data_IF_639758887687
#
_entry.id   IF_639758887687
#
_cell.length_a   1.000
_cell.length_b   1.000
_cell.length_c   1.000
_cell.angle_alpha   90.00
_cell.angle_beta   90.00
_cell.angle_gamma   90.00
#
_symmetry.space_group_name_H-M   'P 1'
#
loop_
_entity.id
_entity.type
_entity.pdbx_description
1 polymer ?
#
# COMPACT_ATOMS: atom_id res chain seq x y z
N UNK A 1 5.89 11.93 69.84
CA UNK A 1 5.73 12.21 68.63
C UNK A 1 4.85 10.69 68.12
N UNK A 2 3.78 11.28 67.30
CA UNK A 2 2.50 10.43 66.84
C UNK A 2 2.46 10.12 65.55
N UNK A 3 2.96 9.19 64.77
CA UNK A 3 3.31 8.37 63.61
C UNK A 3 1.20 8.12 62.93
N UNK A 4 1.11 8.68 62.17
CA UNK A 4 -0.14 8.47 61.60
C UNK A 4 0.23 7.38 60.43
N UNK A 5 -0.32 6.30 60.76
CA UNK A 5 0.29 5.09 59.20
C UNK A 5 -1.21 5.51 58.73
N UNK A 6 -1.18 5.96 56.91
CA UNK A 6 -1.38 5.97 56.02
C UNK A 6 -1.83 4.69 55.53
N UNK A 7 -3.52 4.71 55.69
CA UNK A 7 -4.21 3.39 54.88
C UNK A 7 -4.24 3.35 53.30
N UNK A 8 -3.61 1.99 53.14
CA UNK A 8 -3.47 1.60 51.56
C UNK A 8 -4.59 1.33 51.44
N UNK A 9 -5.36 2.44 50.73
CA UNK A 9 -7.04 1.86 49.85
C UNK A 9 -6.84 1.06 48.65
N UNK A 10 -7.66 0.09 48.81
CA UNK A 10 -7.02 -1.00 48.12
C UNK A 10 -8.30 -0.88 46.70
N UNK A 11 -7.05 -0.44 45.81
CA UNK A 11 -7.75 -0.51 44.62
C UNK A 11 -8.76 -1.55 43.97
N UNK A 12 -9.81 -1.27 44.13
CA UNK A 12 -10.90 -2.81 43.78
C UNK A 12 -10.89 -2.85 42.56
N UNK A 13 -10.32 -3.89 42.23
CA UNK A 13 -10.12 -4.58 40.10
C UNK A 13 -11.33 -4.56 40.02
N UNK A 14 -12.67 -3.84 39.75
CA UNK A 14 -13.57 -4.09 39.13
C UNK A 14 -13.48 -4.91 38.20
N UNK A 15 -14.05 -6.32 37.75
CA UNK A 15 -13.39 -6.93 36.65
C UNK A 15 -14.43 -6.21 35.53
N UNK A 16 -13.72 -5.83 34.77
CA UNK A 16 -14.37 -5.50 33.19
C UNK A 16 -15.02 -6.44 32.61
N UNK A 17 -16.65 -6.25 32.89
CA UNK A 17 -17.10 -7.23 31.68
C UNK A 17 -17.14 -6.91 30.76
N UNK A 18 -16.71 -7.74 30.17
CA UNK A 18 -16.56 -7.38 28.14
C UNK A 18 -18.18 -7.64 27.56
N UNK A 19 -18.63 -6.18 27.36
CA UNK A 19 -19.95 -6.04 26.83
C UNK A 19 -19.95 -6.60 25.28
N UNK A 20 -20.59 -7.84 25.14
CA UNK A 20 -20.74 -8.34 24.06
C UNK A 20 -21.69 -7.12 22.86
N UNK A 21 -20.90 -6.97 22.31
CA UNK A 21 -21.87 -5.68 21.29
C UNK A 21 -22.06 -6.53 19.57
N UNK A 22 -23.24 -6.86 19.50
CA UNK A 22 -24.13 -7.35 18.28
C UNK A 22 -23.76 -6.41 17.41
N UNK A 23 -23.38 -6.12 15.73
CA UNK A 23 -22.90 -5.60 14.79
C UNK A 23 -24.53 -5.17 14.54
N UNK A 24 -25.11 -4.46 13.80
CA UNK A 24 -26.60 -4.22 13.24
C UNK A 24 -26.30 -4.73 11.83
N UNK A 25 -28.02 -5.47 11.17
CA UNK A 25 -27.53 -6.08 10.24
C UNK A 25 -28.53 -5.58 9.70
N UNK A 26 -28.63 -4.81 8.03
CA UNK A 26 -29.75 -4.93 7.36
C UNK A 26 -30.68 -6.10 6.83
N UNK A 27 -32.16 -6.34 7.24
CA UNK A 27 -32.77 -7.78 6.79
C UNK A 27 -32.50 -7.74 5.49
N UNK A 28 -33.07 -6.23 5.05
CA UNK A 28 -32.90 -6.37 3.84
C UNK A 28 -32.14 -7.07 2.73
N UNK A 29 -30.66 -6.14 2.68
CA UNK A 29 -29.26 -7.22 2.50
C UNK A 29 -29.81 -8.51 2.31
N UNK A 30 -29.40 -9.09 3.46
CA UNK A 30 -29.05 -10.30 4.22
C UNK A 30 -30.51 -11.19 3.26
N UNK A 31 -31.16 -11.02 3.45
CA UNK A 31 -32.72 -11.63 2.49
C UNK A 31 -32.26 -11.53 0.62
N UNK A 32 -31.28 -10.23 0.31
CA UNK A 32 -31.30 -10.34 -1.14
C UNK A 32 -30.19 -11.09 -1.15
N UNK A 33 -29.15 -11.44 -0.53
CA UNK A 33 -27.93 -12.30 -0.67
C UNK A 33 -27.98 -13.93 -0.72
N UNK A 34 -29.71 -14.36 0.27
CA UNK A 34 -29.45 -15.27 0.63
C UNK A 34 -30.58 -15.58 -0.62
N UNK A 35 -31.27 -15.02 -1.20
CA UNK A 35 -31.94 -15.11 -2.45
C UNK A 35 -31.14 -15.32 -3.74
N UNK A 36 -29.78 -14.87 -3.29
CA UNK A 36 -29.15 -15.16 -4.54
C UNK A 36 -27.88 -16.25 -4.14
N UNK A 37 -28.22 -16.97 -3.56
CA UNK A 37 -27.61 -18.03 -2.81
C UNK A 37 -26.66 -18.70 -1.89
N UNK A 38 -26.41 -17.20 -1.59
CA UNK A 38 -25.42 -17.56 -0.20
C UNK A 38 -26.20 -18.08 1.33
N UNK A 39 -25.23 -18.79 1.80
CA UNK A 39 -25.59 -19.52 3.25
C UNK A 39 -26.56 -18.24 3.87
N UNK A 40 -27.34 -18.54 5.00
CA UNK A 40 -28.11 -17.47 5.67
C UNK A 40 -27.07 -16.83 6.49
N UNK A 41 -25.92 -17.64 7.28
CA UNK A 41 -24.68 -17.14 8.40
C UNK A 41 -23.92 -16.33 7.31
N UNK A 42 -23.48 -16.75 5.76
CA UNK A 42 -22.41 -15.81 5.26
C UNK A 42 -23.06 -14.50 4.96
N UNK A 43 -24.41 -14.66 4.40
CA UNK A 43 -25.42 -13.39 4.26
C UNK A 43 -25.62 -12.60 5.26
N UNK A 44 -25.81 -12.94 6.62
CA UNK A 44 -26.41 -12.16 7.87
C UNK A 44 -24.48 -11.79 8.17
N UNK A 45 -23.28 -12.40 8.23
CA UNK A 45 -21.87 -11.73 8.12
C UNK A 45 -21.40 -10.46 7.24
N UNK A 46 -21.58 -10.90 5.97
CA UNK A 46 -21.97 -9.78 4.81
C UNK A 46 -22.18 -8.59 4.99
N UNK A 47 -23.96 -8.72 5.05
CA UNK A 47 -24.70 -7.62 5.96
C UNK A 47 -23.77 -6.86 6.63
N UNK A 48 -23.81 -7.16 7.69
CA UNK A 48 -23.11 -7.02 9.32
C UNK A 48 -22.11 -5.91 8.66
N UNK A 49 -20.81 -6.13 7.42
CA UNK A 49 -19.69 -5.63 7.13
C UNK A 49 -20.44 -5.05 5.90
N UNK A 50 -21.19 -4.14 5.46
CA UNK A 50 -21.74 -3.22 4.61
C UNK A 50 -22.21 -3.66 3.59
N UNK A 51 -22.16 -4.83 3.10
CA UNK A 51 -21.82 -5.15 1.66
C UNK A 51 -23.34 -5.68 1.15
N UNK A 52 -23.62 -4.53 0.28
CA UNK A 52 -24.69 -3.91 -0.24
C UNK A 52 -25.90 -4.92 -1.03
N UNK A 53 -25.11 -5.81 -1.70
CA UNK A 53 -25.28 -6.69 -2.67
C UNK A 53 -24.34 -8.04 -3.46
N UNK A 54 -25.35 -8.89 -3.81
CA UNK A 54 -24.51 -10.02 -4.60
C UNK A 54 -23.75 -9.80 -5.33
N UNK A 55 -23.36 -8.75 -6.29
CA UNK A 55 -22.39 -8.15 -7.01
C UNK A 55 -20.87 -7.63 -5.72
N UNK A 56 -21.15 -7.56 -5.29
CA UNK A 56 -19.70 -7.28 -3.92
C UNK A 56 -19.48 -8.47 -3.21
N UNK A 57 -19.97 -9.67 -3.78
CA UNK A 57 -19.57 -11.05 -3.79
C UNK A 57 -18.83 -11.67 -4.55
N UNK A 58 -18.38 -10.81 -5.98
CA UNK A 58 -17.23 -10.95 -7.10
C UNK A 58 -16.40 -10.18 -6.44
N UNK A 59 -15.40 -11.13 -6.84
CA UNK A 59 -13.81 -10.52 -6.69
C UNK A 59 -13.20 -10.20 -7.94
N UNK A 60 -13.99 -10.45 -9.32
CA UNK A 60 -13.27 -10.09 -10.47
C UNK A 60 -12.46 -8.76 -10.62
N UNK A 61 -11.33 -8.69 -11.27
CA UNK A 61 -10.55 -7.47 -11.47
C UNK A 61 -11.21 -6.33 -13.03
N UNK A 62 -12.35 -7.15 -12.85
CA UNK A 62 -13.33 -5.79 -14.02
C UNK A 62 -14.80 -5.36 -13.12
N UNK A 63 -14.58 -5.51 -11.79
CA UNK A 63 -15.14 -4.69 -10.78
C UNK A 63 -14.66 -3.84 -10.12
N UNK A 64 -13.35 -3.39 -10.18
CA UNK A 64 -12.11 -2.81 -9.64
C UNK A 64 -12.97 -1.15 -10.22
N UNK A 65 -12.80 -0.15 -9.19
CA UNK A 65 -13.69 1.24 -9.52
C UNK A 65 -12.28 1.42 -10.52
N UNK A 66 -13.25 2.32 -11.22
CA UNK A 66 -12.54 2.78 -12.25
C UNK A 66 -11.04 3.71 -12.20
N UNK A 67 -9.91 4.21 -12.28
CA UNK A 67 -8.72 4.68 -12.01
C UNK A 67 -9.34 6.35 -12.07
N UNK A 68 -10.32 6.82 -13.25
CA UNK A 68 -10.37 7.99 -13.72
C UNK A 68 -11.35 8.41 -12.65
N UNK A 69 -11.50 7.92 -11.85
CA UNK A 69 -12.59 8.96 -10.65
C UNK A 69 -11.38 9.15 -9.28
N UNK A 70 -10.42 8.48 -9.42
CA UNK A 70 -9.48 9.00 -8.60
C UNK A 70 -8.29 10.37 -8.81
N UNK A 71 -8.90 11.41 -8.65
CA UNK A 71 -8.56 12.79 -8.64
C UNK A 71 -6.88 12.99 -9.17
N UNK A 72 -6.79 13.18 -10.04
CA UNK A 72 -5.40 13.53 -11.04
C UNK A 72 -4.22 12.13 -11.07
N UNK A 73 -5.06 11.34 -10.99
CA UNK A 73 -4.52 9.90 -11.15
C UNK A 73 -4.11 9.86 -13.13
N UNK A 74 -5.16 10.24 -13.76
CA UNK A 74 -4.73 10.65 -15.23
C UNK A 74 -3.41 11.35 -15.56
N UNK A 75 -3.56 12.74 -14.88
CA UNK A 75 -2.57 13.92 -14.83
C UNK A 75 -1.44 13.20 -14.56
N UNK A 76 -0.80 12.41 -13.52
CA UNK A 76 0.17 11.67 -12.38
C UNK A 76 0.55 10.56 -13.72
N UNK A 77 -0.40 10.32 -14.13
CA UNK A 77 -0.21 8.77 -15.31
C UNK A 77 0.44 9.94 -16.86
N UNK A 78 -0.08 10.87 -16.85
CA UNK A 78 0.54 12.12 -18.68
C UNK A 78 2.12 12.35 -18.10
N UNK A 79 1.83 12.80 -16.64
CA UNK A 79 3.36 13.22 -16.51
C UNK A 79 4.47 12.47 -16.09
N UNK A 80 4.14 10.90 -15.47
CA UNK A 80 5.22 9.52 -16.07
C UNK A 80 5.16 9.59 -17.26
N UNK A 81 4.30 9.24 -17.76
CA UNK A 81 4.75 8.73 -19.29
C UNK A 81 5.55 10.08 -19.66
N UNK A 82 5.65 11.10 -19.45
CA UNK A 82 6.58 11.92 -20.48
C UNK A 82 7.83 12.20 -19.65
N UNK A 83 8.19 11.32 -18.58
CA UNK A 83 9.03 11.14 -17.57
C UNK A 83 9.83 10.13 -18.44
N UNK A 84 9.12 8.97 -18.63
CA UNK A 84 9.68 7.61 -19.74
C UNK A 84 10.01 7.66 -20.74
N UNK A 85 9.31 8.90 -21.85
CA UNK A 85 10.10 9.37 -23.45
C UNK A 85 11.03 9.74 -22.96
N UNK A 86 10.99 11.04 -21.98
CA UNK A 86 12.23 11.44 -21.96
C UNK A 86 13.48 10.50 -21.28
N UNK A 87 13.11 9.67 -20.49
CA UNK A 87 13.86 8.83 -20.06
C UNK A 87 14.78 9.90 -19.13
N UNK A 88 13.72 10.43 -18.25
CA UNK A 88 14.22 11.15 -16.79
C UNK A 88 14.42 10.37 -15.96
N UNK A 89 15.37 10.81 -14.57
CA UNK A 89 14.89 9.82 -13.57
C UNK A 89 13.83 10.54 -12.94
N UNK A 90 13.26 9.10 -12.39
CA UNK A 90 12.34 9.19 -11.60
C UNK A 90 12.76 8.68 -10.16
N UNK A 91 12.95 9.07 -9.12
CA UNK A 91 13.00 8.76 -7.61
C UNK A 91 11.93 8.47 -6.67
N UNK A 92 11.64 7.33 -6.33
CA UNK A 92 10.50 7.22 -5.11
C UNK A 92 10.89 7.61 -3.89
N UNK A 93 10.31 8.37 -3.35
CA UNK A 93 10.41 8.55 -1.29
C UNK A 93 9.51 7.35 -1.26
N UNK A 94 9.78 6.42 -0.25
CA UNK A 94 8.97 5.23 0.49
C UNK A 94 9.03 5.70 1.96
N UNK A 95 8.42 5.24 2.68
CA UNK A 95 8.25 4.75 3.68
C UNK A 95 9.03 3.32 4.06
N UNK A 96 9.56 2.78 4.76
CA UNK A 96 9.86 1.02 5.67
C UNK A 96 9.15 0.31 5.83
N UNK A 97 7.81 0.59 6.31
CA UNK A 97 6.64 -0.27 6.95
C UNK A 97 5.77 -1.00 5.91
N UNK A 98 4.78 -1.60 6.41
CA UNK A 98 5.14 -2.76 5.32
C UNK A 98 4.21 -2.06 4.14
N UNK A 99 2.91 -1.38 4.30
CA UNK A 99 2.42 -0.36 3.27
C UNK A 99 3.54 0.11 2.42
N UNK A 100 4.09 1.22 3.06
CA UNK A 100 4.92 1.87 1.79
C UNK A 100 6.28 1.00 1.36
N UNK A 101 6.40 -0.10 2.37
CA UNK A 101 7.99 -0.68 1.25
C UNK A 101 7.25 -1.87 0.17
N UNK A 102 5.63 -2.07 0.10
CA UNK A 102 4.95 -2.84 -0.61
C UNK A 102 4.68 -1.83 -2.00
N UNK A 103 4.58 -0.33 -1.62
CA UNK A 103 4.09 0.66 -2.82
C UNK A 103 5.15 1.20 -3.40
N UNK A 104 6.55 0.96 -2.97
CA UNK A 104 7.66 1.04 -3.19
C UNK A 104 8.40 0.02 -4.19
N UNK A 105 7.91 -1.26 -4.10
CA UNK A 105 7.92 -2.51 -4.95
C UNK A 105 7.20 -2.60 -5.93
N UNK A 106 5.89 -2.35 -5.77
CA UNK A 106 5.12 -2.29 -6.80
C UNK A 106 5.33 -1.00 -8.14
N UNK A 107 5.71 0.48 -7.07
CA UNK A 107 6.10 1.46 -7.71
C UNK A 107 7.43 1.17 -9.09
N UNK A 108 7.99 0.55 -8.23
CA UNK A 108 9.77 0.28 -8.81
C UNK A 108 9.75 -0.71 -10.17
N UNK A 109 8.72 -1.61 -9.81
CA UNK A 109 8.57 -3.18 -10.83
C UNK A 109 7.70 -2.51 -11.95
N UNK A 110 6.71 -1.92 -11.73
CA UNK A 110 5.89 -1.23 -12.52
C UNK A 110 6.33 -0.08 -13.18
N UNK A 111 7.04 0.89 -12.70
CA UNK A 111 7.89 2.06 -13.63
C UNK A 111 8.78 1.29 -14.73
N UNK A 112 9.53 0.08 -13.83
CA UNK A 112 10.49 -0.49 -14.65
C UNK A 112 10.07 -1.23 -16.05
N UNK A 113 8.79 -2.09 -15.51
CA UNK A 113 8.38 -3.09 -16.56
C UNK A 113 8.07 -2.15 -17.53
N UNK A 114 7.59 -0.69 -17.20
CA UNK A 114 7.15 -0.12 -18.59
C UNK A 114 8.52 0.95 -18.88
N UNK A 115 9.71 0.92 -18.82
CA UNK A 115 11.04 1.50 -19.34
C UNK A 115 11.36 2.74 -18.71
N UNK A 116 10.72 2.52 -17.64
CA UNK A 116 11.07 4.16 -16.53
C UNK A 116 12.35 3.96 -16.06
N UNK A 117 13.48 4.61 -15.81
CA UNK A 117 14.78 4.97 -15.17
C UNK A 117 14.10 5.34 -13.71
N UNK A 118 13.50 4.55 -12.96
CA UNK A 118 13.14 4.68 -11.57
C UNK A 118 14.32 4.07 -10.57
N UNK A 119 14.23 4.77 -9.06
CA UNK A 119 14.73 4.13 -8.29
C UNK A 119 14.30 4.74 -7.05
N UNK A 120 14.53 4.26 -5.89
CA UNK A 120 13.97 4.44 -4.94
C UNK A 120 14.94 5.22 -3.82
N UNK A 121 14.50 5.63 -2.44
CA UNK A 121 15.28 6.05 -1.68
C UNK A 121 13.92 5.72 0.10
N UNK A 122 14.67 5.35 0.67
CA UNK A 122 14.50 5.70 2.31
C UNK A 122 14.49 6.59 3.22
N UNK A 123 13.94 7.30 3.88
CA UNK A 123 14.27 8.13 4.75
C UNK A 123 14.18 7.96 5.73
N UNK A 124 15.59 7.98 6.50
CA UNK A 124 15.96 7.95 7.74
C UNK A 124 15.54 8.87 8.98
N UNK A 125 13.92 8.02 9.74
CA UNK A 125 12.90 8.65 10.39
C UNK A 125 13.78 9.33 11.66
N UNK A 126 15.09 8.64 11.99
CA UNK A 126 15.78 9.19 13.08
C UNK A 126 16.21 10.10 12.98
N UNK A 127 17.14 11.14 11.65
CA UNK A 127 18.03 11.81 10.75
C UNK A 127 17.01 12.66 10.37
N UNK A 128 16.12 12.08 9.50
CA UNK A 128 15.20 12.98 8.33
C UNK A 128 13.60 13.12 8.44
N UNK A 129 13.34 12.61 9.78
CA UNK A 129 11.67 12.66 9.68
C UNK A 129 11.11 11.76 9.15
N UNK A 130 9.37 11.81 9.04
CA UNK A 130 8.67 11.34 8.13
C UNK A 130 8.84 11.56 6.16
N UNK A 131 9.01 11.30 5.79
CA UNK A 131 8.30 11.29 4.52
C UNK A 131 9.14 12.58 3.85
N UNK A 132 8.61 13.13 2.60
CA UNK A 132 9.72 14.46 2.16
C UNK A 132 9.64 15.09 2.75
N UNK A 133 10.97 15.11 3.51
CA UNK A 133 11.40 16.63 4.07
C UNK A 133 12.33 17.51 2.86
N UNK A 134 12.66 18.65 3.63
CA UNK A 134 13.79 19.06 2.59
C UNK A 134 14.87 18.76 2.44
N UNK A 135 15.74 17.84 3.39
CA UNK A 135 16.50 17.29 3.28
C UNK A 135 16.51 16.72 2.44
N UNK A 136 15.73 15.40 2.42
CA UNK A 136 14.86 14.21 1.34
C UNK A 136 15.21 15.17 -0.19
N UNK A 137 14.79 16.13 -0.17
CA UNK A 137 14.35 16.79 -1.56
C UNK A 137 16.30 17.18 -2.13
N UNK A 138 16.84 17.52 -1.14
CA UNK A 138 18.17 17.75 -1.32
C UNK A 138 18.86 16.65 -1.85
N UNK A 139 19.18 15.79 -0.92
CA UNK A 139 19.98 14.33 -1.33
C UNK A 139 18.89 13.93 -2.80
N UNK A 140 17.39 13.78 -3.29
CA UNK A 140 17.27 13.33 -4.42
C UNK A 140 17.72 14.46 -5.63
N UNK A 141 17.92 15.60 -5.42
CA UNK A 141 18.37 16.38 -6.40
C UNK A 141 19.92 15.95 -6.88
N UNK A 142 20.82 15.89 -5.22
CA UNK A 142 22.26 15.25 -5.99
C UNK A 142 22.50 14.07 -6.08
N UNK A 143 21.58 13.25 -5.95
CA UNK A 143 21.19 12.32 -6.76
C UNK A 143 20.83 12.05 -8.36
N UNK A 144 20.29 13.31 -8.79
CA UNK A 144 19.86 13.63 -10.06
C UNK A 144 18.64 12.95 -10.52
N UNK A 145 18.39 12.96 -9.63
CA UNK A 145 16.34 12.65 -10.13
C UNK A 145 15.73 13.77 -10.70
N UNK A 146 14.78 13.58 -11.29
CA UNK A 146 14.57 15.15 -12.00
C UNK A 146 12.90 15.06 -11.36
N UNK A 147 11.81 13.95 -11.33
CA UNK A 147 11.13 13.74 -10.95
C UNK A 147 10.96 13.01 -9.73
N UNK A 148 10.28 13.34 -8.52
CA UNK A 148 10.41 12.61 -7.41
C UNK A 148 8.64 12.28 -7.29
N UNK A 149 8.53 11.24 -6.49
CA UNK A 149 6.88 10.37 -6.83
C UNK A 149 7.02 9.59 -5.44
N UNK A 150 6.60 10.33 -4.07
CA UNK A 150 5.85 10.18 -3.42
C UNK A 150 5.04 8.17 -3.26
N UNK A 151 5.23 7.59 -2.34
CA UNK A 151 4.54 6.13 -2.18
C UNK A 151 4.06 6.34 -0.49
N UNK A 152 2.88 6.52 -0.25
CA UNK A 152 2.29 6.29 1.08
C UNK A 152 2.36 7.24 1.86
N UNK A 153 3.40 8.21 1.61
CA UNK A 153 3.76 9.70 1.96
C UNK A 153 3.50 10.89 1.28
N UNK A 154 3.40 11.94 1.37
CA UNK A 154 3.61 13.08 0.93
C UNK A 154 2.31 14.41 1.07
N UNK A 155 1.47 14.05 1.68
CA UNK A 155 0.43 14.49 1.57
C UNK A 155 -0.23 15.54 2.50
N UNK A 156 1.18 15.92 3.80
CA UNK A 156 1.65 16.70 4.76
C UNK A 156 2.95 17.52 4.06
N UNK A 157 3.18 16.94 3.38
CA UNK A 157 5.06 17.34 2.99
C UNK A 157 5.15 18.57 2.16
N UNK A 158 4.45 19.77 2.54
CA UNK A 158 4.49 21.17 2.10
C UNK A 158 5.80 21.64 2.06
N UNK A 159 6.95 21.64 2.74
CA UNK A 159 8.15 22.01 3.52
C UNK A 159 9.16 21.18 2.04
N UNK A 160 8.87 19.89 2.17
CA UNK A 160 9.63 19.57 1.40
C UNK A 160 9.35 19.58 -0.28
N UNK A 161 7.93 19.41 -0.70
CA UNK A 161 7.22 19.90 -2.00
C UNK A 161 8.03 21.45 -2.45
N UNK A 162 8.11 22.61 -1.59
CA UNK A 162 8.44 24.10 -1.85
C UNK A 162 10.17 23.60 -2.27
N UNK A 163 10.89 22.72 -1.22
CA UNK A 163 12.10 22.55 -1.49
C UNK A 163 12.64 22.18 -2.65
N UNK A 164 11.90 21.25 -3.16
CA UNK A 164 11.96 20.60 -4.06
C UNK A 164 11.83 21.27 -5.54
N UNK A 165 10.61 22.24 -5.61
CA UNK A 165 9.98 23.07 -6.78
C UNK A 165 11.70 24.19 -6.76
N UNK A 166 12.22 24.55 -5.36
CA UNK A 166 13.25 25.43 -5.57
C UNK A 166 14.41 24.63 -6.07
N UNK A 167 14.78 23.46 -6.17
CA UNK A 167 16.20 22.77 -6.79
C UNK A 167 15.45 22.40 -8.12
N UNK A 168 14.08 22.66 -8.10
CA UNK A 168 13.78 22.40 -10.23
C UNK A 168 13.50 20.88 -10.32
N UNK A 169 13.06 20.20 -9.09
CA UNK A 169 12.18 19.25 -9.16
C UNK A 169 11.05 19.08 -9.16
N UNK A 170 10.07 18.48 -10.39
CA UNK A 170 8.89 18.09 -9.90
C UNK A 170 8.34 17.03 -8.96
N UNK A 171 7.28 17.32 -8.16
CA UNK A 171 6.90 16.08 -7.53
C UNK A 171 5.44 15.58 -7.77
N UNK A 172 5.25 14.41 -7.56
CA UNK A 172 4.12 13.77 -7.48
C UNK A 172 3.51 12.83 -6.25
N UNK A 173 2.72 13.41 -5.44
CA UNK A 173 2.40 12.39 -4.13
C UNK A 173 1.33 11.28 -4.18
N UNK A 174 1.58 10.18 -4.34
CA UNK A 174 0.32 8.92 -4.02
C UNK A 174 0.66 9.03 -2.30
N UNK A 175 -0.70 8.97 -1.92
CA UNK A 175 -0.94 8.82 -0.49
C UNK A 175 -2.29 8.88 -0.22
N UNK A 176 -2.54 8.20 0.97
CA UNK A 176 -4.06 7.74 0.67
C UNK A 176 -4.39 8.51 2.79
N UNK A 177 -3.32 8.81 3.62
CA UNK A 177 -3.49 9.76 4.64
C UNK A 177 -4.83 10.78 4.50
N UNK A 178 -5.12 10.84 5.58
CA UNK A 178 -5.67 12.25 5.50
C UNK A 178 -5.45 13.76 5.52
N UNK A 179 -5.52 14.53 4.68
CA UNK A 179 -5.20 15.31 4.15
C UNK A 179 -5.75 16.73 5.66
N UNK A 180 -4.93 17.43 5.42
CA UNK A 180 -5.00 18.72 6.43
C UNK A 180 -5.31 19.64 5.24
N UNK A 181 -6.21 20.89 6.07
CA UNK A 181 -6.57 21.93 5.37
C UNK A 181 -5.85 22.27 3.87
N UNK A 182 -4.70 22.79 4.01
CA UNK A 182 -3.30 23.15 2.97
C UNK A 182 -2.97 21.88 2.81
N UNK A 183 -2.42 21.83 1.86
CA UNK A 183 -1.93 20.66 0.86
C UNK A 183 -0.72 21.24 0.16
N UNK A 184 0.56 20.25 -0.21
CA UNK A 184 1.24 20.81 -1.10
C UNK A 184 1.41 21.24 -2.40
N UNK A 185 1.87 22.16 -2.94
CA UNK A 185 1.48 22.51 -4.20
C UNK A 185 2.05 21.53 -5.52
N UNK A 186 1.59 20.87 -5.56
CA UNK A 186 2.09 19.40 -6.92
C UNK A 186 0.82 18.90 -7.33
N UNK A 187 1.13 17.54 -8.37
CA UNK A 187 0.01 16.66 -8.10
C UNK A 187 -0.24 16.00 -7.19
N UNK A 188 -1.13 15.65 -6.88
CA UNK A 188 -1.32 15.01 -5.41
C UNK A 188 -2.79 13.88 -6.23
N UNK A 189 -2.20 12.49 -6.13
CA UNK A 189 -3.54 11.31 -6.24
C UNK A 189 -3.33 10.76 -4.90
N UNK A 190 -4.77 10.88 -4.24
CA UNK A 190 -5.21 10.85 -2.75
C UNK A 190 -6.54 10.32 -2.74
N UNK A 191 -7.44 9.04 -2.63
CA UNK A 191 -8.76 9.48 -2.71
C UNK A 191 -9.19 9.99 -0.96
N UNK A 192 -8.85 10.64 -0.33
CA UNK A 192 -9.42 11.32 0.67
C UNK A 192 -9.38 12.86 0.26
N UNK A 193 -8.20 13.28 -0.66
CA UNK A 193 -7.73 14.68 -0.62
C UNK A 193 -9.50 14.96 -1.19
N UNK A 194 -9.63 16.45 -0.81
CA UNK A 194 -10.93 17.07 -0.96
C UNK A 194 -10.88 17.33 -3.05
N UNK A 195 -12.27 16.74 -3.13
CA UNK A 195 -12.70 17.16 -4.70
C UNK A 195 -13.05 14.98 -5.23
N UNK A 196 -11.84 14.35 -4.27
CA UNK A 196 -12.17 12.98 -5.47
C UNK A 196 -13.44 12.42 -5.13
N UNK A 197 -13.31 11.75 -5.94
CA UNK A 197 -14.43 11.31 -6.95
C UNK A 197 -14.82 9.88 -6.69
N UNK A 198 -13.80 8.69 -6.24
CA UNK A 198 -12.91 8.06 -5.83
C UNK A 198 -14.15 7.37 -4.44
N UNK A 199 -14.67 6.56 -4.83
CA UNK A 199 -15.80 5.62 -3.64
C UNK A 199 -14.73 5.04 -2.60
N UNK A 200 -13.86 3.99 -3.02
CA UNK A 200 -12.78 3.37 -1.82
C UNK A 200 -11.99 4.31 -0.82
N UNK A 201 -12.62 4.80 -0.08
CA UNK A 201 -11.74 6.12 0.88
C UNK A 201 -10.82 5.46 1.49
N UNK A 202 -10.74 3.71 1.35
CA UNK A 202 -9.63 2.88 2.20
C UNK A 202 -8.84 2.80 1.56
N UNK A 203 -8.81 2.84 0.56
CA UNK A 203 -7.35 2.21 -0.43
C UNK A 203 -6.06 2.74 0.53
N UNK A 204 -5.65 1.71 0.48
CA UNK A 204 -3.91 1.52 1.10
C UNK A 204 -2.99 2.04 0.06
N UNK A 205 -1.85 2.62 0.21
CA UNK A 205 -0.90 3.70 -0.19
C UNK A 205 -0.50 2.81 -1.11
N UNK A 206 -0.09 1.13 -0.92
CA UNK A 206 0.19 0.50 -2.00
C UNK A 206 -1.25 0.06 -3.42
N UNK A 207 -2.17 0.35 -3.20
CA UNK A 207 -3.28 0.72 -3.98
C UNK A 207 -3.75 2.02 -4.68
N UNK A 208 -3.22 2.69 -4.14
CA UNK A 208 -2.87 4.03 -4.64
C UNK A 208 -2.03 4.12 -5.93
N UNK A 209 -0.65 3.60 -5.94
CA UNK A 209 0.50 3.82 -6.92
C UNK A 209 0.06 2.75 -7.56
N UNK A 210 -1.22 1.34 -7.06
CA UNK A 210 -1.10 0.53 -8.44
C UNK A 210 -1.80 1.11 -9.22
N UNK A 211 -3.02 1.74 -9.06
CA UNK A 211 -3.80 2.51 -9.97
C UNK A 211 -3.33 3.44 -10.85
N UNK A 212 -2.43 4.25 -9.92
CA UNK A 212 -1.27 5.28 -11.04
C UNK A 212 -0.91 4.42 -12.06
N UNK A 213 -0.14 2.89 -11.81
CA UNK A 213 0.42 2.38 -12.75
C UNK A 213 -0.27 1.83 -13.92
N UNK A 214 -1.98 1.26 -13.46
CA UNK A 214 -3.19 0.97 -14.62
C UNK A 214 -3.01 2.56 -15.32
N UNK A 215 -3.45 3.47 -14.73
CA UNK A 215 -3.71 5.01 -15.47
C UNK A 215 -2.56 5.14 -16.85
N UNK A 216 -1.40 5.05 -15.88
CA UNK A 216 0.16 4.96 -16.39
C UNK A 216 0.10 4.28 -17.78
N UNK A 217 -0.05 2.75 -18.13
CA UNK A 217 -0.28 1.81 -18.49
C UNK A 217 -1.05 2.28 -20.12
N UNK A 218 -2.54 2.62 -19.35
CA UNK A 218 -3.34 2.80 -20.52
C UNK A 218 -2.98 4.65 -21.36
N UNK A 219 -2.32 5.18 -20.80
CA UNK A 219 -1.90 6.28 -21.29
C UNK A 219 -0.53 6.21 -22.13
N UNK A 220 0.38 5.05 -22.00
CA UNK A 220 1.96 4.45 -22.68
C UNK A 220 0.70 3.81 -24.11
N UNK A 221 -0.21 2.98 -23.66
CA UNK A 221 -1.05 2.29 -24.28
C UNK A 221 -1.57 3.53 -26.06
N UNK A 222 -2.01 4.29 -25.07
CA UNK A 222 -2.79 5.41 -26.04
C UNK A 222 -2.10 6.11 -26.71
N UNK A 223 -0.68 6.09 -26.41
CA UNK A 223 0.82 7.03 -27.00
C UNK A 223 1.22 5.88 -28.09
N UNK A 224 0.41 4.69 -28.48
CA UNK A 224 1.72 3.40 -29.02
C UNK A 224 3.22 3.43 -28.44
N UNK A 225 3.20 3.81 -27.39
CA UNK A 225 4.52 3.33 -26.83
C UNK A 225 4.99 1.78 -26.69
N UNK A 226 3.92 0.86 -26.50
CA UNK A 226 4.68 -0.12 -26.18
C UNK A 226 4.95 -1.17 -27.84
N UNK A 227 5.85 -2.06 -27.96
CA UNK A 227 6.00 -2.74 -29.19
C UNK A 227 6.59 -4.35 -28.91
N UNK A 228 7.24 -4.75 -29.89
CA UNK A 228 7.65 -6.20 -29.43
C UNK A 228 8.71 -6.09 -28.73
N UNK A 229 9.82 -5.13 -28.27
CA UNK A 229 11.19 -4.89 -27.82
C UNK A 229 10.62 -4.73 -26.60
N UNK A 230 9.82 -3.56 -25.88
CA UNK A 230 9.18 -3.42 -24.54
C UNK A 230 7.44 -3.95 -24.66
N UNK A 231 7.10 -5.25 -24.28
CA UNK A 231 5.73 -5.40 -24.12
C UNK A 231 4.93 -4.50 -23.49
N UNK A 232 4.15 -4.52 -23.68
CA UNK A 232 3.00 -4.35 -22.23
C UNK A 232 2.99 -5.17 -20.74
N UNK A 233 3.62 -4.67 -20.42
CA UNK A 233 3.21 -5.65 -18.69
C UNK A 233 2.01 -5.68 -18.28
N UNK A 234 1.74 -6.62 -17.44
CA UNK A 234 0.49 -7.45 -17.00
C UNK A 234 0.76 -7.33 -15.59
N UNK A 235 0.20 -5.69 -15.26
CA UNK A 235 -0.08 -4.90 -13.92
C UNK A 235 -0.74 -5.97 -12.84
N UNK A 236 -1.58 -7.38 -12.84
CA UNK A 236 -1.95 -8.13 -12.15
C UNK A 236 -0.85 -9.49 -11.60
N UNK A 237 0.27 -9.50 -12.38
CA UNK A 237 1.62 -9.94 -11.95
C UNK A 237 1.99 -9.33 -10.14
N UNK A 238 1.21 -8.08 -10.22
CA UNK A 238 2.07 -7.17 -8.72
C UNK A 238 0.68 -7.24 -7.89
N UNK A 239 -0.05 -7.86 -7.88
CA UNK A 239 -1.41 -8.20 -6.81
C UNK A 239 -1.32 -8.70 -5.67
N UNK A 240 -0.02 -9.55 -5.38
CA UNK A 240 0.91 -10.57 -4.59
C UNK A 240 1.09 -9.34 -3.65
N UNK A 241 1.96 -8.45 -4.10
CA UNK A 241 2.79 -7.00 -3.24
C UNK A 241 1.45 -6.07 -2.42
N UNK A 242 0.68 -5.93 -3.42
CA UNK A 242 -0.63 -4.76 -3.37
C UNK A 242 -1.76 -5.73 -2.10
N UNK A 243 -1.95 -6.85 -2.18
CA UNK A 243 -2.78 -7.69 -1.32
C UNK A 243 -2.08 -7.41 0.00
N UNK A 244 -0.59 -8.06 0.04
CA UNK A 244 0.21 -8.05 1.41
C UNK A 244 0.10 -6.26 1.82
N UNK A 245 0.22 -5.32 1.13
CA UNK A 245 0.53 -3.68 1.85
C UNK A 245 -1.02 -3.70 2.38
N UNK A 246 -1.96 -3.81 1.29
CA UNK A 246 -3.47 -3.44 2.08
C UNK A 246 -3.81 -4.08 3.08
N UNK A 247 -3.44 -5.46 3.64
CA UNK A 247 -3.70 -6.37 4.98
C UNK A 247 -3.14 -5.26 5.96
N UNK A 248 -1.67 -5.50 5.82
CA UNK A 248 -0.58 -5.11 6.97
C UNK A 248 -1.06 -4.02 7.32
N UNK A 249 -1.37 -2.72 6.45
CA UNK A 249 -2.07 -1.39 7.07
C UNK A 249 -2.88 -0.92 7.56
N UNK A 250 -3.70 -2.64 7.74
CA UNK A 250 -4.99 -2.89 8.70
C UNK A 250 -6.39 -1.95 8.12
N UNK A 251 -6.47 -1.01 6.89
CA UNK A 251 -7.44 -0.74 6.64
C UNK A 251 -8.29 -1.97 6.18
N UNK A 252 -10.16 -0.67 6.04
CA UNK A 252 -10.95 -1.14 6.58
C UNK A 252 -10.96 -1.93 4.60
N UNK A 253 -11.26 -3.43 4.77
CA UNK A 253 -11.68 -4.22 3.64
C UNK A 253 -12.92 -4.11 2.95
N UNK A 254 -13.12 -2.82 1.94
CA UNK A 254 -14.45 -2.57 1.31
C UNK A 254 -14.22 -2.94 -0.12
N UNK A 255 -14.99 -3.14 -1.15
CA UNK A 255 -15.45 -3.94 -1.93
C UNK A 255 -14.02 -4.22 -2.76
N UNK A 256 -13.72 -2.68 -3.46
CA UNK A 256 -12.29 -3.03 -3.81
C UNK A 256 -11.04 -2.92 -3.45
N UNK A 257 -11.05 -2.93 -2.20
CA UNK A 257 -9.92 -3.67 -1.37
C UNK A 257 -9.93 -5.29 -1.65
N UNK A 258 -11.47 -5.62 -1.09
CA UNK A 258 -11.56 -7.29 -1.35
C UNK A 258 -10.95 -8.06 -2.39
N UNK A 259 -11.35 -7.13 -3.40
CA UNK A 259 -11.19 -7.92 -5.02
C UNK A 259 -9.53 -7.62 -4.93
N UNK A 260 -8.54 -6.93 -4.77
CA UNK A 260 -7.23 -6.61 -4.53
C UNK A 260 -6.84 -7.50 -4.15
N UNK A 261 -7.07 -8.06 -2.48
CA UNK A 261 -6.81 -8.75 -1.81
C UNK A 261 -7.06 -10.45 -1.54
N UNK A 262 -8.05 -10.32 -2.65
CA UNK A 262 -8.41 -11.92 -3.33
C UNK A 262 -7.92 -12.20 -4.35
N UNK A 263 -7.00 -11.50 -4.98
CA UNK A 263 -6.58 -11.38 -6.65
C UNK A 263 -5.32 -12.18 -6.29
N UNK A 264 -4.33 -10.65 -5.16
CA UNK A 264 -3.36 -11.40 -4.78
C UNK A 264 -3.28 -12.71 -3.77
N UNK A 265 -4.30 -12.72 -2.66
CA UNK A 265 -4.47 -14.22 -2.35
C UNK A 265 -4.68 -15.68 -3.09
N UNK A 266 -5.30 -15.41 -4.49
CA UNK A 266 -4.90 -16.39 -5.59
C UNK A 266 -4.03 -16.73 -5.82
N UNK A 267 -3.24 -15.58 -6.32
CA UNK A 267 -1.45 -15.60 -7.26
C UNK A 267 -0.37 -16.31 -5.77
N UNK A 268 -1.16 -16.20 -4.95
CA UNK A 268 0.13 -17.08 -3.99
C UNK A 268 -0.14 -18.01 -3.98
N UNK A 269 -1.58 -18.50 -3.45
CA UNK A 269 -2.28 -19.98 -3.36
C UNK A 269 -1.32 -20.84 -4.56
N UNK A 270 -1.36 -20.22 -5.36
CA UNK A 270 -0.98 -20.79 -7.06
C UNK A 270 0.35 -20.74 -7.36
N UNK A 271 1.61 -20.26 -6.30
CA UNK A 271 2.82 -20.40 -5.92
C UNK A 271 3.21 -18.81 -7.19
N UNK A 272 2.48 -18.22 -7.48
CA UNK A 272 2.59 -16.77 -8.41
C UNK A 272 2.85 -15.75 -7.59
N UNK A 273 3.71 -15.46 -7.08
CA UNK A 273 3.95 -15.01 -6.39
C UNK A 273 5.95 -14.21 -6.31
N UNK A 274 6.10 -13.37 -5.74
CA UNK A 274 7.36 -12.59 -5.71
C UNK A 274 8.38 -13.16 -4.79
N UNK A 275 9.92 -13.64 -5.25
CA UNK A 275 10.44 -14.37 -4.56
C UNK A 275 10.52 -14.17 -3.06
N UNK A 276 10.64 -12.83 -2.49
CA UNK A 276 10.52 -12.48 -1.40
C UNK A 276 9.59 -12.54 -0.63
N UNK A 277 7.88 -12.76 -1.46
CA UNK A 277 6.93 -12.86 -0.60
C UNK A 277 6.90 -14.22 -0.30
N UNK A 278 7.51 -15.21 -0.92
CA UNK A 278 7.49 -16.88 -0.69
C UNK A 278 8.36 -16.84 0.24
N UNK A 279 9.88 -16.49 0.66
CA UNK A 279 10.67 -16.34 1.17
C UNK A 279 10.17 -15.99 2.63
N UNK A 280 9.42 -14.77 2.88
CA UNK A 280 8.73 -14.55 4.46
C UNK A 280 7.80 -15.51 4.46
N UNK A 281 6.69 -15.89 4.15
CA UNK A 281 5.83 -17.20 4.20
C UNK A 281 7.01 -18.43 5.15
N UNK A 282 8.11 -18.99 3.96
CA UNK A 282 9.07 -19.85 4.75
C UNK A 282 9.35 -19.34 6.21
N UNK A 283 9.78 -18.02 6.59
CA UNK A 283 10.83 -18.34 7.55
C UNK A 283 10.01 -17.87 8.69
N UNK A 284 8.73 -17.20 8.20
CA UNK A 284 7.35 -17.44 9.24
C UNK A 284 6.64 -19.26 9.05
N UNK A 285 7.08 -20.14 9.01
CA UNK A 285 6.66 -21.13 8.65
C UNK A 285 5.32 -21.54 8.74
N UNK A 286 5.17 -20.58 7.63
CA UNK A 286 3.32 -20.46 6.79
C UNK A 286 3.07 -21.28 5.66
N UNK A 287 2.57 -22.09 5.13
CA UNK A 287 2.43 -22.56 3.84
C UNK A 287 1.17 -21.77 2.93
N UNK A 288 2.03 -20.93 2.11
CA UNK A 288 1.11 -20.43 1.28
C UNK A 288 0.46 -20.98 0.26
N UNK A 289 0.42 -22.09 0.37
CA UNK A 289 -0.61 -23.05 -0.44
C UNK A 289 -2.14 -22.77 -0.22
N UNK A 290 -1.98 -22.53 1.32
CA UNK A 290 -3.29 -22.22 2.14
C UNK A 290 -3.34 -20.42 2.63
N UNK A 291 -2.50 -19.64 2.03
CA UNK A 291 -2.22 -18.22 2.53
C UNK A 291 -3.88 -17.55 2.62
N UNK A 292 -3.64 -16.59 3.71
CA UNK A 292 -4.95 -15.99 4.24
C UNK A 292 -4.51 -14.90 4.48
N UNK A 293 -5.44 -13.66 4.91
CA UNK A 293 -5.24 -12.18 5.42
C UNK A 293 -4.60 -11.93 6.52
N UNK A 294 -5.02 -13.17 7.41
CA UNK A 294 -4.33 -13.34 8.62
C UNK A 294 -2.66 -13.29 8.52
N UNK A 295 -2.23 -14.82 7.35
CA UNK A 295 -0.82 -14.46 7.47
C UNK A 295 -0.32 -13.17 6.88
N UNK A 296 -0.55 -12.40 6.06
CA UNK A 296 -0.44 -11.08 5.76
C UNK A 296 -0.14 -10.07 6.68
N UNK A 297 -1.36 -10.39 7.79
CA UNK A 297 -1.22 -9.05 8.38
C UNK A 297 -0.54 -9.04 9.82
N UNK A 298 -0.36 -10.79 9.88
CA UNK A 298 0.45 -10.97 11.75
C UNK A 298 1.90 -12.15 11.35
N UNK A 299 2.02 -12.31 10.14
CA UNK A 299 2.96 -12.84 9.85
C UNK A 299 4.01 -12.08 9.22
N UNK A 300 3.86 -11.52 8.01
CA UNK A 300 4.60 -11.17 6.90
C UNK A 300 4.73 -10.03 6.77
N UNK A 301 3.69 -8.95 7.54
CA UNK A 301 3.70 -7.56 7.64
C UNK A 301 4.36 -7.36 8.71
N UNK A 302 4.29 -7.64 9.86
CA UNK A 302 5.41 -7.43 11.37
C UNK A 302 6.80 -7.53 10.89
N UNK A 303 7.47 -8.54 10.06
CA UNK A 303 8.60 -8.52 9.48
C UNK A 303 9.33 -7.73 8.66
N UNK A 304 8.36 -7.03 7.11
CA UNK A 304 8.73 -5.99 6.58
C UNK A 304 9.13 -4.78 8.19
N UNK A 305 7.59 -4.72 8.84
CA UNK A 305 7.90 -3.59 9.51
C UNK A 305 9.65 -3.59 10.73
N UNK A 306 9.37 -4.98 10.95
CA UNK A 306 10.69 -5.18 11.45
C UNK A 306 12.15 -4.51 11.18
N UNK A 307 12.03 -3.62 9.62
CA UNK A 307 12.88 -3.25 8.71
C UNK A 307 13.60 -1.31 10.02
N UNK A 308 12.46 -1.36 10.39
CA UNK A 308 12.20 -0.16 11.62
C UNK A 308 13.36 0.10 12.52
N UNK A 309 13.85 -0.88 12.91
CA UNK A 309 15.09 -1.24 13.43
C UNK A 309 15.89 -1.00 13.09
N UNK A 310 16.25 -1.42 12.04
CA UNK A 310 18.20 -1.46 11.11
C UNK A 310 18.26 -0.41 11.06
N UNK A 311 19.30 0.37 10.75
CA UNK A 311 20.49 1.74 10.54
C UNK A 311 20.20 1.91 9.03
N UNK A 312 19.81 0.93 8.32
CA UNK A 312 19.30 0.66 6.86
C UNK A 312 17.56 -0.12 7.21
N UNK A 313 16.94 0.67 6.54
CA UNK A 313 15.19 0.56 6.55
C UNK A 313 15.16 -0.14 5.37
N UNK A 314 15.78 0.12 4.48
CA UNK A 314 15.53 -0.53 3.23
C UNK A 314 15.29 -1.90 2.75
N UNK A 315 16.09 -2.98 3.82
CA UNK A 315 16.09 -4.02 3.79
C UNK A 315 14.61 -4.83 3.13
N UNK A 316 13.58 -4.24 3.93
CA UNK A 316 12.45 -4.71 3.77
C UNK A 316 11.83 -4.78 2.00
N UNK A 317 11.90 -3.30 1.86
CA UNK A 317 12.04 -3.18 0.17
C UNK A 317 12.91 -4.05 -0.64
N UNK A 318 13.87 -3.93 -0.30
CA UNK A 318 14.92 -4.94 -1.05
C UNK A 318 14.40 -6.80 -1.04
N UNK A 319 14.16 -7.07 -0.17
CA UNK A 319 13.33 -8.39 -0.01
C UNK A 319 12.07 -7.85 -0.73
N UNK A 320 11.54 -7.51 -1.13
CA UNK A 320 10.18 -7.98 -1.85
C UNK A 320 10.72 -7.27 -3.45
N UNK A 321 11.91 -6.64 -3.61
CA UNK A 321 12.23 -6.37 -5.33
C UNK A 321 13.19 -7.47 -5.64
N UNK A 322 13.44 -8.08 -4.67
CA UNK A 322 14.62 -10.07 -4.65
C UNK A 322 13.61 -10.30 -6.17
N UNK A 323 14.80 -10.96 -6.80
CA UNK A 323 14.57 -11.74 -8.43
C UNK A 323 14.72 -12.90 -8.45
N UNK A 324 15.44 -13.78 -7.34
CA UNK A 324 15.56 -14.88 -7.28
C UNK A 324 15.49 -15.05 -5.51
N UNK A 325 15.09 -16.43 -5.43
CA UNK A 325 15.26 -16.99 -4.03
C UNK A 325 16.29 -16.92 -2.96
N UNK A 326 17.50 -17.23 -3.97
CA UNK A 326 18.64 -17.13 -2.30
C UNK A 326 18.99 -15.97 -1.89
N UNK A 327 18.78 -14.69 -2.62
CA UNK A 327 18.84 -13.00 -2.02
C UNK A 327 17.31 -12.91 -1.18
N UNK A 328 16.80 -13.52 -1.80
CA UNK A 328 15.16 -13.13 -1.13
C UNK A 328 15.16 -14.04 0.25
N UNK A 329 15.56 -15.30 0.73
CA UNK A 329 15.64 -16.06 1.90
C UNK A 329 16.47 -15.42 2.59
N UNK A 330 17.50 -14.87 1.80
CA UNK A 330 18.79 -14.06 2.80
C UNK A 330 18.41 -12.56 3.69
N UNK A 331 17.47 -11.86 2.78
CA UNK A 331 16.48 -10.77 3.43
C UNK A 331 16.11 -11.11 4.19
N UNK A 332 15.30 -11.84 3.87
CA UNK A 332 13.79 -12.52 4.63
C UNK A 332 14.21 -13.30 6.14
N UNK A 333 15.28 -13.65 6.47
CA UNK A 333 15.80 -14.37 7.31
C UNK A 333 16.40 -13.61 8.17
N UNK A 334 16.91 -12.16 7.43
CA UNK A 334 17.57 -11.12 8.49
C UNK A 334 16.32 -10.23 8.89
N UNK A 335 15.03 -10.42 8.13
CA UNK A 335 14.21 -9.30 8.89
C UNK A 335 13.41 -10.00 10.07
N UNK A 336 13.36 -11.35 9.90
CA UNK A 336 12.86 -12.93 10.56
C UNK A 336 13.18 -12.75 12.35
N UNK A 337 14.71 -12.49 12.30
CA UNK A 337 15.72 -12.11 13.12
C UNK A 337 15.43 -10.82 14.23
N UNK A 338 14.81 -10.31 13.46
CA UNK A 338 14.17 -8.92 14.44
C UNK A 338 13.19 -8.78 14.91
N UNK A 339 12.14 -9.52 14.15
CA UNK A 339 10.71 -9.56 14.69
C UNK A 339 10.70 -10.33 15.49
#
# INVERSE_FOLDING_TARGET
GVLKAASAAAVRNRPMSAKIQVRPVNPQTCQTLIAAGADPLIARLCAARDVAGPDELLDKLSALLPYTLLKNCETAAVRLADAIEKQENILIVADYDADGATACAVGIKGLQAMGARADFMVPNRFENGYGLTPEIAEAAAAAGARLLLTVDNGIASMAGVARAAALGLEVIVTDHHLPAEETPDCIIVNPNQKGCGFQSKSLAGVGVIFFVLMALRAELRRRNYFSDELKEPNLGELLDLVALGTVADVVPLDHNNRILVSQGLKRMRLGKMRPGIRALFEVARRDWRKAQPFDMGFALGPRINAAGRLDDMSVGIACLLADNDAAAQTLAAQLNDLN
#
